data_IF_393919880958
#
_entry.id   IF_393919880958
#
_cell.length_a   1.000
_cell.length_b   1.000
_cell.length_c   1.000
_cell.angle_alpha   90.00
_cell.angle_beta   90.00
_cell.angle_gamma   90.00
#
_symmetry.space_group_name_H-M   'P 1'
#
loop_
_entity.id
_entity.type
_entity.pdbx_description
1 polymer ?
#
# COMPACT_ATOMS: atom_id res chain seq x y z
N UNK A 1 -8.56 -0.59 -4.99
CA UNK A 1 -7.79 -1.36 -4.17
C UNK A 1 -8.48 -2.86 -4.01
N UNK A 2 -8.34 -4.06 -3.95
CA UNK A 2 -8.24 -5.28 -3.65
C UNK A 2 -7.60 -5.63 -2.27
N UNK A 3 -8.53 -6.76 -1.89
CA UNK A 3 -8.21 -7.47 -0.66
C UNK A 3 -8.29 -8.73 -0.75
N UNK A 4 -7.72 -9.34 -0.02
CA UNK A 4 -7.75 -11.22 -0.08
C UNK A 4 -6.64 -11.34 0.83
N UNK A 5 -5.92 -12.32 0.09
CA UNK A 5 -4.48 -12.91 1.10
C UNK A 5 -3.26 -11.93 0.89
N UNK A 6 -3.33 -10.64 0.39
CA UNK A 6 -2.68 -9.38 0.17
C UNK A 6 -3.87 -8.28 -0.20
N UNK A 7 -2.74 -7.15 -0.63
CA UNK A 7 -3.80 -5.87 -0.50
C UNK A 7 -2.87 -5.02 -2.28
N UNK A 8 -3.39 -4.44 -3.14
CA UNK A 8 -2.93 -4.39 -4.49
C UNK A 8 -4.08 -3.15 -4.62
N UNK A 9 -2.67 -2.17 -4.86
CA UNK A 9 -3.34 -0.63 -5.46
C UNK A 9 -3.02 -0.56 -7.12
N UNK A 10 -4.13 -0.03 -7.91
CA UNK A 10 -3.88 0.34 -9.13
C UNK A 10 -3.71 1.21 -9.13
N UNK A 11 -3.37 1.99 -10.12
CA UNK A 11 -3.82 4.10 -10.14
C UNK A 11 -2.90 4.18 -11.15
N UNK A 12 -3.22 5.45 -11.72
CA UNK A 12 -2.43 5.53 -12.81
C UNK A 12 -1.45 7.30 -12.23
N UNK A 13 -0.50 7.18 -12.78
CA UNK A 13 0.19 8.27 -12.41
C UNK A 13 0.68 9.57 -13.48
N UNK A 14 0.30 10.53 -13.49
CA UNK A 14 0.28 11.32 -14.59
C UNK A 14 1.69 12.36 -14.23
N UNK A 15 2.81 13.14 -15.33
CA UNK A 15 3.38 13.93 -15.73
C UNK A 15 2.90 15.03 -16.22
N UNK A 16 2.09 16.02 -15.32
CA UNK A 16 1.59 17.12 -15.89
C UNK A 16 2.80 18.40 -16.25
N UNK A 17 3.86 18.08 -16.43
CA UNK A 17 4.86 19.36 -16.15
C UNK A 17 5.57 19.24 -17.24
N UNK A 18 6.61 20.39 -17.77
CA UNK A 18 6.96 20.44 -19.36
C UNK A 18 8.19 19.87 -19.20
N UNK A 19 8.48 18.98 -18.75
CA UNK A 19 10.23 18.08 -18.77
C UNK A 19 9.68 17.03 -18.21
N UNK A 20 10.53 16.09 -18.47
CA UNK A 20 10.68 14.20 -18.10
C UNK A 20 10.99 14.42 -17.09
N UNK A 21 10.47 13.50 -16.00
CA UNK A 21 10.78 13.48 -14.77
C UNK A 21 10.53 11.65 -13.93
N UNK A 22 10.75 11.58 -12.47
CA UNK A 22 10.73 10.64 -11.70
C UNK A 22 9.68 10.79 -10.93
N UNK A 23 8.95 9.63 -10.39
CA UNK A 23 7.72 9.96 -9.92
C UNK A 23 8.43 8.89 -8.60
N UNK A 24 7.79 8.49 -7.26
CA UNK A 24 7.52 7.70 -6.90
C UNK A 24 6.46 7.32 -5.84
N UNK A 25 5.33 7.15 -6.29
CA UNK A 25 4.41 6.65 -5.95
C UNK A 25 4.27 5.70 -4.62
N UNK A 26 3.65 5.86 -3.42
CA UNK A 26 3.95 5.01 -2.27
C UNK A 26 2.50 4.66 -1.70
N UNK A 27 2.01 3.51 -1.66
CA UNK A 27 1.00 2.79 -0.64
C UNK A 27 1.52 2.64 0.68
N UNK A 28 0.41 3.10 1.51
CA UNK A 28 0.49 2.91 2.78
C UNK A 28 -0.62 2.08 3.62
N UNK A 29 -0.47 2.09 4.30
CA UNK A 29 -1.64 1.70 5.57
C UNK A 29 -1.34 2.69 6.61
N UNK A 30 -2.75 3.16 6.64
CA UNK A 30 -2.76 4.29 8.05
C UNK A 30 -3.55 3.89 8.75
N UNK A 31 -5.01 2.54 8.67
CA UNK A 31 -5.83 2.26 9.94
C UNK A 31 -5.44 0.52 9.80
N UNK A 32 -5.87 -0.05 10.57
CA UNK A 32 -6.02 -1.70 10.97
C UNK A 32 -7.09 -1.99 11.82
N UNK A 33 -7.57 -2.93 12.31
CA UNK A 33 -8.72 -3.32 13.04
C UNK A 33 -8.65 -2.64 14.52
N UNK A 34 -6.98 -2.84 15.33
CA UNK A 34 -6.61 -2.27 16.41
C UNK A 34 -6.15 -1.13 16.83
N UNK A 35 -6.55 0.03 15.28
CA UNK A 35 -6.57 0.97 15.36
C UNK A 35 -5.67 1.90 14.22
N UNK A 36 -5.24 3.18 14.58
CA UNK A 36 -4.17 3.82 13.34
C UNK A 36 -3.00 3.13 13.33
N UNK A 37 -2.48 3.52 11.89
CA UNK A 37 -1.30 2.74 11.90
C UNK A 37 -0.70 3.16 10.46
N UNK A 38 0.48 4.20 10.38
CA UNK A 38 1.28 4.42 9.23
C UNK A 38 2.10 3.82 9.06
N UNK A 39 2.25 2.55 8.12
CA UNK A 39 3.28 2.19 7.75
C UNK A 39 3.06 2.05 5.74
N UNK A 40 4.34 2.06 5.32
CA UNK A 40 4.88 2.20 4.01
C UNK A 40 4.66 0.45 3.75
N UNK A 41 3.60 0.32 2.70
CA UNK A 41 3.33 -1.30 2.27
C UNK A 41 4.53 -1.11 0.96
N UNK A 42 4.07 -0.50 0.22
CA UNK A 42 5.24 -0.78 -1.20
C UNK A 42 5.45 0.81 -1.62
N UNK A 43 6.48 1.13 -2.83
CA UNK A 43 6.33 1.82 -3.36
C UNK A 43 6.98 1.35 -4.91
N UNK A 44 7.05 2.25 -5.95
CA UNK A 44 7.13 2.02 -7.61
C UNK A 44 8.14 3.40 -7.88
N UNK A 45 9.24 3.10 -8.47
CA UNK A 45 9.65 4.42 -9.18
C UNK A 45 9.08 4.43 -10.55
N UNK A 46 8.36 5.42 -11.36
CA UNK A 46 8.33 5.31 -12.76
C UNK A 46 8.56 6.60 -13.54
N UNK A 47 9.38 6.50 -14.29
CA UNK A 47 9.69 7.24 -15.00
C UNK A 47 8.37 8.05 -16.24
N UNK A 48 8.63 9.14 -16.66
CA UNK A 48 7.64 9.67 -17.09
C UNK A 48 7.81 10.90 -18.26
N UNK A 49 8.18 10.78 -19.15
CA UNK A 49 8.32 12.03 -20.32
C UNK A 49 6.93 13.47 -19.83
N UNK A 50 6.60 14.32 -20.68
CA UNK A 50 5.86 15.65 -20.50
C UNK A 50 4.49 15.16 -20.75
N UNK A 51 3.39 15.47 -20.31
CA UNK A 51 2.06 14.35 -20.53
C UNK A 51 1.94 12.66 -21.09
N UNK A 52 2.87 12.11 -20.33
CA UNK A 52 2.82 10.41 -20.09
C UNK A 52 1.77 10.19 -19.22
N UNK A 53 1.24 9.46 -19.03
CA UNK A 53 0.57 8.57 -18.28
C UNK A 53 1.02 7.02 -17.82
N UNK A 54 1.08 6.61 -16.74
CA UNK A 54 1.83 4.96 -16.66
C UNK A 54 0.44 4.62 -15.73
N UNK A 55 -0.02 3.60 -15.55
CA UNK A 55 -0.69 2.76 -14.72
C UNK A 55 0.25 2.03 -13.62
N UNK A 56 -0.02 2.17 -12.60
CA UNK A 56 1.25 1.49 -11.54
C UNK A 56 0.81 0.57 -10.66
N UNK A 57 1.06 -1.02 -10.49
CA UNK A 57 0.53 -1.67 -9.58
C UNK A 57 1.07 -2.08 -8.13
N UNK A 58 1.32 -1.48 -7.47
CA UNK A 58 1.67 -2.40 -6.12
C UNK A 58 0.68 -2.99 -5.15
N UNK A 59 1.37 -4.32 -4.99
CA UNK A 59 1.50 -5.45 -4.02
C UNK A 59 2.20 -4.84 -2.75
N UNK A 60 0.87 -4.94 -1.59
CA UNK A 60 1.84 -4.97 -0.34
C UNK A 60 2.30 -6.60 -0.17
N UNK A 61 3.90 -7.05 0.13
CA UNK A 61 4.08 -8.24 1.10
C UNK A 61 3.24 -8.58 2.12
N UNK A 62 2.55 -9.77 2.33
CA UNK A 62 1.63 -9.89 3.47
C UNK A 62 2.13 -9.82 4.76
N UNK A 63 3.89 -9.80 4.99
CA UNK A 63 4.69 -9.36 6.42
C UNK A 63 4.74 -7.99 6.69
N UNK A 64 4.69 -7.23 5.46
CA UNK A 64 4.17 -5.65 5.96
C UNK A 64 3.37 -5.28 6.54
N UNK A 65 1.93 -6.03 5.91
CA UNK A 65 0.53 -5.76 6.21
C UNK A 65 0.62 -6.58 8.07
N UNK A 66 0.87 -7.63 8.11
CA UNK A 66 1.01 -8.20 9.17
C UNK A 66 1.83 -8.12 10.75
N UNK A 67 1.57 -7.97 11.44
CA UNK A 67 1.99 -8.20 12.86
C UNK A 67 2.73 -9.77 13.40
N UNK A 68 4.23 -9.52 14.25
CA UNK A 68 4.71 -10.72 14.34
C UNK A 68 4.28 -11.15 15.71
N UNK A 69 4.00 -12.04 16.37
CA UNK A 69 3.36 -13.14 17.16
C UNK A 69 4.58 -13.60 17.66
N UNK A 70 5.50 -13.72 18.93
CA UNK A 70 6.53 -13.91 19.43
C UNK A 70 6.48 -15.15 19.91
N UNK A 71 5.38 -15.01 20.72
CA UNK A 71 4.62 -16.38 21.31
C UNK A 71 4.41 -17.69 20.47
N UNK A 72 3.60 -17.46 19.28
CA UNK A 72 3.62 -18.41 18.39
C UNK A 72 4.52 -18.63 17.29
N UNK A 73 5.51 -17.89 17.18
CA UNK A 73 6.56 -17.35 16.20
C UNK A 73 6.37 -17.45 14.72
N UNK A 74 5.01 -17.06 14.32
CA UNK A 74 4.57 -16.39 13.42
C UNK A 74 3.99 -15.20 13.04
N UNK A 75 3.95 -14.55 11.71
CA UNK A 75 3.00 -13.51 11.35
C UNK A 75 1.39 -13.71 11.19
N UNK A 76 0.57 -12.73 11.82
CA UNK A 76 -0.38 -12.99 11.77
C UNK A 76 -1.11 -11.24 10.99
N UNK A 77 -2.42 -11.86 10.04
CA UNK A 77 -2.98 -10.62 9.69
C UNK A 77 -4.31 -10.60 10.66
N UNK A 78 -4.54 -9.62 10.83
CA UNK A 78 -6.08 -9.84 11.77
C UNK A 78 -7.18 -9.56 10.67
N UNK A 79 -8.63 -9.90 11.22
CA UNK A 79 -9.75 -10.21 10.35
C UNK A 79 -9.97 -8.86 10.60
N UNK A 80 -10.21 -8.29 9.60
CA UNK A 80 -11.11 -7.37 9.27
C UNK A 80 -10.81 -5.69 8.86
N UNK A 81 -10.99 -4.36 8.76
CA UNK A 81 -10.94 -3.08 7.86
C UNK A 81 -10.00 -2.89 7.82
N UNK A 82 -9.01 -2.22 7.09
CA UNK A 82 -7.62 -1.75 7.15
C UNK A 82 -8.02 -0.58 5.81
N UNK A 83 -7.24 0.42 6.54
CA UNK A 83 -7.23 1.88 5.74
C UNK A 83 -6.16 2.33 5.11
N UNK A 84 -6.31 2.42 3.06
CA UNK A 84 -4.98 1.95 2.84
C UNK A 84 -4.89 3.72 2.12
N UNK A 85 -3.73 3.88 1.96
CA UNK A 85 -3.42 5.80 1.20
C UNK A 85 -2.56 5.61 0.20
N UNK A 86 -2.73 6.11 -0.85
CA UNK A 86 -2.07 6.22 -1.66
C UNK A 86 -1.41 8.02 -2.16
N UNK A 87 -0.47 8.15 -2.01
CA UNK A 87 0.53 9.61 -2.31
C UNK A 87 2.20 9.52 -2.75
N UNK A 88 2.35 10.71 -2.75
CA UNK A 88 3.86 11.04 -3.09
C UNK A 88 4.54 11.09 -1.85
N UNK A 89 3.98 11.28 -0.52
CA UNK A 89 4.51 11.38 0.79
C UNK A 89 3.55 10.49 1.70
N UNK A 90 4.01 10.11 3.07
CA UNK A 90 3.66 9.85 3.68
C UNK A 90 2.25 10.59 4.73
N UNK A 91 2.12 12.43 4.65
CA UNK A 91 1.61 13.11 4.90
C UNK A 91 0.69 13.89 3.74
N UNK A 92 1.04 13.44 2.09
CA UNK A 92 0.20 13.86 1.31
C UNK A 92 -0.56 12.78 0.56
N UNK A 93 -1.47 12.12 1.17
CA UNK A 93 -2.36 11.19 0.73
C UNK A 93 -3.04 12.23 -0.26
N UNK A 94 -3.20 11.06 -1.47
CA UNK A 94 -4.35 11.57 -3.01
C UNK A 94 -5.26 10.75 -2.90
N UNK A 95 -5.07 9.48 -2.91
CA UNK A 95 -5.97 8.05 -2.88
C UNK A 95 -5.97 7.72 -1.46
N UNK A 96 -7.41 6.87 -1.22
CA UNK A 96 -7.70 6.27 -0.21
C UNK A 96 -8.90 5.42 -0.56
N UNK A 97 -8.35 4.10 0.41
CA UNK A 97 -9.31 3.06 0.11
C UNK A 97 -9.78 2.37 1.52
N UNK A 98 -10.83 1.56 1.95
CA UNK A 98 -11.05 1.18 2.88
C UNK A 98 -11.19 -0.14 2.11
N UNK A 99 -10.46 -1.85 3.06
CA UNK A 99 -10.13 -2.77 2.44
C UNK A 99 -10.73 -4.26 3.61
N UNK A 100 -11.57 -4.75 3.31
CA UNK A 100 -11.70 -6.20 4.29
C UNK A 100 -10.53 -7.15 4.09
N UNK A 101 -9.53 -7.40 5.17
CA UNK A 101 -9.26 -9.07 5.18
C UNK A 101 -8.88 -9.84 5.51
N UNK A 102 -9.34 -10.89 5.63
CA UNK A 102 -9.49 -12.67 6.28
C UNK A 102 -8.27 -12.15 7.45
N UNK A 103 -8.84 -12.94 8.40
CA UNK A 103 -7.79 -13.22 9.56
C UNK A 103 -6.89 -14.51 8.90
N UNK A 104 -5.60 -14.39 9.25
CA UNK A 104 -4.23 -15.26 8.41
C UNK A 104 -2.89 -15.17 9.06
N UNK A 105 -2.39 -16.84 9.64
CA UNK A 105 -1.48 -16.87 10.09
C UNK A 105 -0.40 -17.39 9.27
N UNK A 106 1.13 -17.47 9.37
CA UNK A 106 1.77 -17.95 8.28
C UNK A 106 3.23 -17.56 8.90
N UNK A 107 4.24 -18.54 8.02
CA UNK A 107 5.98 -18.30 8.28
C UNK A 107 6.18 -19.10 9.57
N UNK A 108 5.57 -20.21 9.93
CA UNK A 108 6.32 -21.21 10.77
C UNK A 108 7.02 -22.34 9.68
#
# INVERSE_FOLDING_TARGET
MSGGDTVTASFTVVNTGGRAGTDVPQLYMTAAPDGQRLRLLGFERVELAPGESRRVTIEADPRVLARYDGSAGSWRIDEGSYTLAVGASAVEPELRATVGLPGRTFGR
#
